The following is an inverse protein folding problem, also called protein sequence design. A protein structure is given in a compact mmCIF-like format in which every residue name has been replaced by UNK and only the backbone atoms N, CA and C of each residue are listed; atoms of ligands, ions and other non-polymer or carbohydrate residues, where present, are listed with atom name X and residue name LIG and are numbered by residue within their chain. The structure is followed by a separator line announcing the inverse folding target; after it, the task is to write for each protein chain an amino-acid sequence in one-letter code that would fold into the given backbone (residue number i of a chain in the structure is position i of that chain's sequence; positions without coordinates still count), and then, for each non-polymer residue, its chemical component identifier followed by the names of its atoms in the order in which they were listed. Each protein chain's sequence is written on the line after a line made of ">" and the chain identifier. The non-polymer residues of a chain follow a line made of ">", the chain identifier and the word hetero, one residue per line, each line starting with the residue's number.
data_IF_480838560512
#
_entry.id   IF_480838560512
#
_cell.length_a   1.000
_cell.length_b   1.000
_cell.length_c   1.000
_cell.angle_alpha   90.00
_cell.angle_beta   90.00
_cell.angle_gamma   90.00
#
_symmetry.space_group_name_H-M   'P 1'
#
loop_
_entity.id
_entity.type
_entity.pdbx_description
1 polymer ?
#
# COMPACT_ATOMS: atom_id res chain seq x y z
N UNK A 1 -19.89 9.31 -23.67
CA UNK A 1 -18.62 8.90 -24.92
C UNK A 1 -18.14 7.74 -24.13
N UNK A 2 -17.71 6.79 -25.33
CA UNK A 2 -16.84 5.48 -25.29
C UNK A 2 -15.78 6.14 -25.70
N UNK A 3 -14.87 6.66 -24.59
CA UNK A 3 -13.57 6.49 -24.69
C UNK A 3 -13.08 5.46 -25.71
N UNK A 4 -12.30 5.36 -26.59
CA UNK A 4 -11.37 3.69 -27.39
C UNK A 4 -10.60 3.56 -26.05
N UNK A 5 -10.56 2.64 -25.62
CA UNK A 5 -9.34 1.83 -25.12
C UNK A 5 -7.80 2.51 -25.48
N UNK A 6 -7.12 2.92 -25.54
CA UNK A 6 -5.77 3.21 -26.00
C UNK A 6 -5.19 2.00 -26.03
N UNK A 7 -4.94 1.67 -27.46
CA UNK A 7 -3.59 0.30 -27.79
C UNK A 7 -2.59 1.05 -27.50
N UNK A 8 -1.72 0.27 -26.71
CA UNK A 8 -0.06 0.77 -26.19
C UNK A 8 0.72 -0.36 -26.77
N UNK A 9 1.62 0.38 -27.97
CA UNK A 9 2.67 -0.92 -28.59
C UNK A 9 3.37 -0.22 -28.07
N UNK A 10 4.52 -1.26 -27.79
CA UNK A 10 6.08 -1.14 -27.60
C UNK A 10 6.73 -2.02 -28.32
N UNK A 11 7.02 -1.16 -28.96
CA UNK A 11 8.31 -1.46 -30.19
C UNK A 11 9.95 -1.03 -29.35
N UNK A 12 10.51 -1.63 -29.29
CA UNK A 12 12.04 -1.98 -28.70
C UNK A 12 11.86 -1.68 -27.31
N UNK A 13 10.77 -2.83 -27.02
CA UNK A 13 11.07 -2.90 -25.17
C UNK A 13 12.30 -3.63 -24.85
N UNK A 14 12.57 -3.03 -24.03
CA UNK A 14 14.07 -3.61 -23.22
C UNK A 14 14.20 -5.36 -23.05
N UNK A 15 15.43 -6.06 -23.87
CA UNK A 15 15.64 -7.19 -23.15
C UNK A 15 15.53 -7.29 -21.99
N UNK A 16 15.91 -8.78 -21.29
CA UNK A 16 15.84 -9.14 -20.46
C UNK A 16 17.04 -9.48 -19.79
N UNK A 17 17.91 -9.55 -20.92
CA UNK A 17 20.02 -9.18 -20.60
C UNK A 17 20.50 -8.45 -21.28
N UNK A 18 19.37 -7.22 -21.56
CA UNK A 18 20.03 -5.49 -21.46
C UNK A 18 19.76 -5.15 -19.88
N UNK A 19 18.46 -5.56 -19.44
CA UNK A 19 18.28 -4.94 -18.03
C UNK A 19 19.10 -5.46 -16.84
N UNK A 20 19.62 -6.91 -17.29
CA UNK A 20 21.00 -7.61 -16.52
C UNK A 20 22.30 -6.48 -16.51
N UNK A 21 22.64 -6.64 -17.72
CA UNK A 21 23.58 -5.47 -18.13
C UNK A 21 23.85 -4.34 -17.72
N UNK A 22 22.59 -3.45 -17.23
CA UNK A 22 21.90 -2.08 -17.03
C UNK A 22 22.37 -2.63 -14.95
N UNK A 23 21.75 -3.23 -15.00
CA UNK A 23 21.88 -3.51 -13.39
C UNK A 23 23.14 -3.91 -13.03
N UNK A 24 24.16 -4.77 -13.87
CA UNK A 24 25.24 -4.83 -13.12
C UNK A 24 26.59 -3.73 -13.81
N UNK A 25 26.28 -2.48 -14.60
CA UNK A 25 27.34 -1.37 -14.71
C UNK A 25 26.54 -0.36 -14.26
N UNK A 26 25.47 -0.67 -12.94
CA UNK A 26 25.12 0.50 -12.28
C UNK A 26 24.26 1.72 -13.00
N UNK A 27 23.17 1.49 -13.68
CA UNK A 27 22.84 2.38 -14.59
C UNK A 27 21.51 2.00 -14.51
N UNK A 28 21.01 1.34 -13.63
CA UNK A 28 19.63 1.01 -13.13
C UNK A 28 18.85 2.41 -13.94
N UNK A 29 18.79 3.46 -13.33
CA UNK A 29 18.21 4.49 -13.33
C UNK A 29 18.05 4.83 -15.17
N UNK A 30 18.90 4.21 -16.30
CA UNK A 30 18.77 4.24 -17.39
C UNK A 30 17.43 3.59 -18.23
N UNK A 31 16.73 2.22 -17.77
CA UNK A 31 15.91 1.97 -18.03
C UNK A 31 14.30 2.70 -17.36
N UNK A 32 13.56 3.44 -17.89
CA UNK A 32 12.63 3.82 -17.57
C UNK A 32 11.22 3.39 -18.62
N UNK A 33 9.92 3.82 -17.96
CA UNK A 33 8.92 3.82 -19.20
C UNK A 33 8.66 5.25 -18.89
N UNK A 34 8.23 5.64 -19.85
CA UNK A 34 8.08 8.04 -19.79
C UNK A 34 6.40 7.79 -20.66
N UNK A 35 5.85 8.32 -19.53
CA UNK A 35 4.34 8.90 -20.11
C UNK A 35 4.00 10.09 -20.10
N UNK A 36 3.87 10.66 -21.43
CA UNK A 36 3.37 12.44 -21.77
C UNK A 36 1.96 12.54 -21.98
N UNK A 37 1.62 13.32 -20.94
CA UNK A 37 0.38 13.79 -21.07
C UNK A 37 0.27 15.25 -21.70
N UNK A 38 -0.16 15.17 -23.08
CA UNK A 38 -0.05 16.51 -24.11
C UNK A 38 -1.29 17.02 -24.10
N UNK A 39 -1.42 18.64 -24.31
CA UNK A 39 -2.69 18.92 -24.45
C UNK A 39 -1.87 19.94 -25.12
N UNK A 40 -2.94 20.11 -26.24
CA UNK A 40 -3.22 21.22 -27.55
C UNK A 40 -0.94 21.70 -27.65
N UNK A 41 -0.65 20.04 -27.87
CA UNK A 41 1.05 19.54 -28.45
C UNK A 41 2.05 19.90 -27.07
N UNK A 42 1.53 20.58 -26.34
CA UNK A 42 2.27 20.77 -24.94
C UNK A 42 2.20 19.65 -23.70
N UNK A 43 2.90 19.25 -23.37
CA UNK A 43 3.51 18.21 -22.37
C UNK A 43 2.81 19.22 -20.61
N UNK A 44 1.99 18.63 -20.28
CA UNK A 44 0.93 19.26 -19.18
C UNK A 44 1.46 17.78 -17.80
N UNK A 45 2.01 16.61 -18.43
CA UNK A 45 1.68 15.66 -17.01
C UNK A 45 2.95 14.59 -17.57
N UNK A 46 3.80 14.09 -16.77
CA UNK A 46 5.12 13.68 -16.90
C UNK A 46 5.10 12.14 -16.25
N UNK A 47 5.14 11.28 -16.05
CA UNK A 47 5.29 10.16 -15.03
C UNK A 47 6.27 9.12 -15.63
N UNK A 48 7.17 8.86 -14.58
CA UNK A 48 8.14 7.48 -14.98
C UNK A 48 7.77 6.49 -14.17
N UNK A 49 7.98 5.26 -14.79
CA UNK A 49 8.13 4.35 -13.93
C UNK A 49 9.72 3.34 -14.55
N UNK A 50 9.90 2.90 -13.15
CA UNK A 50 11.34 2.09 -13.12
C UNK A 50 11.26 0.38 -12.77
N UNK A 51 11.63 -0.15 -13.66
CA UNK A 51 11.98 -1.89 -13.01
C UNK A 51 12.11 -1.92 -11.99
N UNK A 52 11.16 -3.07 -10.99
CA UNK A 52 11.57 -3.00 -9.93
C UNK A 52 12.58 -3.76 -9.50
N UNK A 53 13.93 -4.05 -8.70
CA UNK A 53 14.99 -4.75 -8.87
C UNK A 53 14.38 -5.78 -7.96
N UNK A 54 15.62 -6.42 -7.15
CA UNK A 54 15.71 -7.23 -5.82
C UNK A 54 14.90 -6.55 -4.48
N UNK A 55 13.75 -7.24 -4.10
CA UNK A 55 13.58 -6.55 -3.05
C UNK A 55 13.77 -7.11 -1.62
N UNK A 56 14.27 -5.66 -0.73
CA UNK A 56 14.92 -5.63 0.29
C UNK A 56 13.86 -5.35 1.54
N UNK A 57 12.60 -5.08 1.51
CA UNK A 57 12.26 -4.32 2.83
C UNK A 57 10.22 -4.09 1.91
N UNK A 58 10.42 -4.19 3.34
CA UNK A 58 8.65 -3.69 3.09
C UNK A 58 8.63 -2.41 3.50
N UNK A 59 7.48 -1.89 2.95
CA UNK A 59 6.58 -0.23 3.56
C UNK A 59 5.67 -0.90 3.75
N UNK A 60 5.34 0.00 4.99
CA UNK A 60 3.62 0.06 5.32
C UNK A 60 3.27 1.25 4.77
N UNK A 61 1.94 1.55 4.19
CA UNK A 61 1.29 2.18 3.90
C UNK A 61 -0.75 2.24 4.43
N UNK A 62 -0.96 3.33 5.01
CA UNK A 62 -2.26 3.32 5.10
C UNK A 62 -3.63 4.34 4.05
N UNK A 63 -4.20 4.07 4.11
CA UNK A 63 -5.11 3.88 2.96
C UNK A 63 -6.35 4.60 3.85
N UNK A 64 -6.67 5.91 4.07
CA UNK A 64 -7.13 6.44 4.88
C UNK A 64 -8.05 7.82 3.99
N UNK A 65 -7.52 8.12 2.40
CA UNK A 65 -7.68 9.36 2.30
C UNK A 65 -7.40 10.39 3.12
N UNK A 66 -7.04 10.62 3.55
CA UNK A 66 -6.51 11.59 4.91
C UNK A 66 -7.39 11.73 5.93
N UNK A 67 -8.32 10.96 6.04
CA UNK A 67 -9.10 11.05 6.99
C UNK A 67 -8.71 10.29 8.67
N UNK A 68 -8.73 10.86 9.83
CA UNK A 68 -8.59 9.89 10.70
C UNK A 68 -9.38 8.63 11.40
N UNK A 69 -8.75 7.68 11.38
CA UNK A 69 -9.01 6.84 12.62
C UNK A 69 -10.09 6.87 13.51
N UNK A 70 -11.10 6.55 13.69
CA UNK A 70 -12.20 7.44 14.57
C UNK A 70 -12.38 5.82 15.70
N UNK A 71 -11.86 6.05 17.21
CA UNK A 71 -11.86 5.16 18.03
C UNK A 71 -13.55 5.04 18.69
N UNK A 72 -14.76 4.44 17.83
CA UNK A 72 -15.81 4.24 17.97
C UNK A 72 -15.77 2.53 17.78
N UNK A 73 -15.26 1.91 18.16
CA UNK A 73 -15.35 0.45 17.78
C UNK A 73 -15.92 -0.02 16.25
N UNK A 74 -16.06 0.62 15.87
CA UNK A 74 -16.35 0.26 14.05
C UNK A 74 -15.86 0.90 13.49
N UNK A 75 -15.32 1.77 13.16
CA UNK A 75 -14.33 2.51 11.99
C UNK A 75 -13.20 1.68 11.61
N UNK A 76 -12.96 1.50 10.41
CA UNK A 76 -12.83 0.23 9.77
C UNK A 76 -11.25 1.19 8.83
N UNK A 77 -9.78 1.12 8.96
CA UNK A 77 -8.71 1.46 7.77
C UNK A 77 -7.99 0.61 7.10
N UNK A 78 -7.36 0.50 6.13
CA UNK A 78 -6.99 -0.61 5.23
C UNK A 78 -5.00 -0.07 5.56
N UNK A 79 -4.55 -0.98 5.71
CA UNK A 79 -3.35 -1.37 5.84
C UNK A 79 -2.56 -2.42 4.56
N UNK A 80 -1.94 -1.41 4.17
CA UNK A 80 -0.76 -1.87 2.98
C UNK A 80 0.33 -2.51 3.46
N UNK A 81 1.01 -3.38 2.80
CA UNK A 81 2.21 -3.69 2.80
C UNK A 81 2.69 -3.77 1.36
N UNK A 82 3.72 -3.08 0.87
CA UNK A 82 4.31 -3.29 -0.21
C UNK A 82 5.76 -4.02 -0.35
N UNK A 83 6.29 -4.79 -0.84
CA UNK A 83 7.47 -5.53 -1.08
C UNK A 83 8.02 -4.20 -1.84
N UNK A 84 9.11 -4.09 -1.50
CA UNK A 84 9.81 -3.22 -2.26
C UNK A 84 11.71 -3.44 -2.37
N UNK A 85 12.33 -2.87 -3.39
CA UNK A 85 13.29 -2.77 -3.45
C UNK A 85 14.13 -1.85 -3.09
N UNK A 86 15.56 -1.48 -2.95
CA UNK A 86 16.43 -0.44 -2.37
C UNK A 86 16.23 0.78 -2.81
N UNK A 87 15.21 1.21 -3.87
CA UNK A 87 15.08 2.53 -4.25
C UNK A 87 13.38 3.15 -4.26
N UNK A 88 12.44 1.79 -3.48
CA UNK A 88 11.28 1.70 -3.15
C UNK A 88 10.37 1.64 -3.94
N UNK A 89 10.88 0.88 -5.19
CA UNK A 89 9.93 0.43 -6.26
C UNK A 89 9.20 -0.95 -5.69
N UNK A 90 8.24 -0.95 -5.98
CA UNK A 90 7.13 -1.97 -5.54
C UNK A 90 7.12 -3.26 -6.56
N UNK A 91 7.89 -4.56 -6.09
CA UNK A 91 8.26 -5.83 -6.76
C UNK A 91 6.55 -5.89 -7.38
N UNK A 92 5.92 -6.24 -7.98
CA UNK A 92 5.15 -6.10 -8.71
C UNK A 92 4.72 -7.73 -9.30
N UNK A 93 5.78 -8.61 -9.53
CA UNK A 93 5.70 -10.32 -9.30
C UNK A 93 6.14 -10.86 -8.26
N UNK A 94 6.15 -10.42 -7.27
CA UNK A 94 6.15 -10.87 -5.91
C UNK A 94 4.44 -11.16 -5.44
N UNK A 95 4.72 -12.75 -4.78
CA UNK A 95 3.46 -13.20 -4.20
C UNK A 95 3.58 -13.62 -2.94
N UNK A 96 4.77 -13.65 -2.28
CA UNK A 96 5.02 -14.22 -1.06
C UNK A 96 4.50 -13.54 -0.01
N UNK A 97 3.55 -14.39 0.82
CA UNK A 97 2.84 -13.50 2.49
C UNK A 97 3.48 -12.88 2.65
N UNK A 98 2.74 -12.11 3.32
CA UNK A 98 3.30 -11.54 4.98
C UNK A 98 2.29 -11.66 5.93
N UNK A 99 2.93 -11.10 6.80
CA UNK A 99 2.28 -11.55 8.24
C UNK A 99 1.86 -10.57 8.90
N UNK A 100 1.05 -9.89 9.50
CA UNK A 100 0.50 -9.04 10.12
C UNK A 100 0.61 -8.76 11.78
N UNK A 101 1.04 -8.11 12.46
CA UNK A 101 0.69 -7.96 13.89
C UNK A 101 0.36 -6.58 14.33
N UNK A 102 -0.79 -6.58 14.76
CA UNK A 102 -1.35 -5.04 15.21
C UNK A 102 -1.81 -5.30 17.05
N UNK A 103 -0.86 -4.06 17.52
CA UNK A 103 -0.97 -3.97 18.97
C UNK A 103 -1.22 -2.94 19.44
N UNK A 104 -2.00 -2.34 20.59
CA UNK A 104 -2.40 -1.12 20.68
C UNK A 104 -3.97 -0.69 20.64
N UNK A 105 -4.48 0.06 20.15
CA UNK A 105 -6.01 0.39 20.40
C UNK A 105 -6.50 -0.14 18.68
N UNK A 106 -5.93 -1.00 18.27
CA UNK A 106 -6.87 -1.62 17.09
C UNK A 106 -7.04 -3.18 17.51
N UNK A 107 -7.77 -3.70 16.35
CA UNK A 107 -8.01 -5.24 16.03
C UNK A 107 -7.69 -5.39 14.59
N UNK A 108 -6.66 -6.51 14.53
CA UNK A 108 -6.83 -7.04 13.31
C UNK A 108 -8.22 -7.40 12.63
N UNK A 109 -8.80 -7.60 11.68
CA UNK A 109 -9.99 -7.91 11.42
C UNK A 109 -9.55 -9.45 9.93
N UNK A 110 -9.71 -10.14 10.27
CA UNK A 110 -9.91 -11.42 8.77
C UNK A 110 -8.76 -12.30 9.48
N UNK A 111 -8.37 -12.97 11.19
CA UNK A 111 -7.58 -13.16 11.44
C UNK A 111 -7.26 -14.82 11.59
N UNK A 112 -8.47 -15.60 10.99
CA UNK A 112 -8.63 -16.65 11.40
C UNK A 112 -9.30 -17.46 9.93
N UNK A 113 -10.43 -16.71 9.26
CA UNK A 113 -11.00 -17.82 8.54
C UNK A 113 -10.98 -17.47 7.18
N UNK A 114 -11.25 -15.90 7.15
CA UNK A 114 -11.34 -15.03 5.80
C UNK A 114 -10.50 -14.19 5.70
N UNK A 115 -9.76 -14.00 4.50
CA UNK A 115 -8.90 -12.91 3.71
C UNK A 115 -7.32 -12.94 5.30
N UNK A 116 -7.27 -14.06 5.55
CA UNK A 116 -6.22 -14.42 6.83
C UNK A 116 -4.83 -14.15 6.54
N UNK A 117 -4.62 -13.85 8.08
CA UNK A 117 -3.06 -13.61 8.06
C UNK A 117 -2.56 -14.88 8.56
N UNK A 118 -1.63 -15.24 7.53
CA UNK A 118 -0.72 -14.31 6.27
C UNK A 118 -1.23 -13.87 5.24
N UNK A 119 -1.36 -12.77 4.87
CA UNK A 119 -1.94 -12.29 3.48
C UNK A 119 -1.16 -12.54 2.32
N UNK A 120 -1.34 -13.56 1.33
CA UNK A 120 -0.34 -13.23 0.20
C UNK A 120 -0.24 -12.33 -1.03
N UNK A 121 0.69 -11.56 -1.06
CA UNK A 121 0.69 -10.78 -1.76
C UNK A 121 0.18 -10.45 -3.49
N UNK A 122 -0.60 -9.80 -4.05
CA UNK A 122 -1.32 -9.46 -5.07
C UNK A 122 -0.16 -8.38 -6.08
N UNK A 123 0.55 -8.68 -6.66
CA UNK A 123 0.74 -7.59 -7.64
C UNK A 123 2.36 -6.73 -6.32
N UNK A 124 2.81 -7.57 -5.53
CA UNK A 124 3.71 -7.16 -4.71
C UNK A 124 3.44 -6.26 -3.22
N UNK A 125 2.02 -6.70 -2.99
CA UNK A 125 1.29 -5.82 -2.18
C UNK A 125 0.02 -6.57 -1.44
N UNK A 126 0.12 -6.56 -0.35
CA UNK A 126 -0.65 -7.38 0.86
C UNK A 126 -1.72 -6.10 1.66
N UNK A 127 -2.82 -6.31 1.17
CA UNK A 127 -3.62 -5.28 2.37
C UNK A 127 -4.31 -6.22 3.38
N UNK A 128 -4.50 -5.67 4.45
CA UNK A 128 -5.18 -6.32 5.63
C UNK A 128 -6.19 -4.98 6.20
N UNK A 129 -7.14 -5.39 7.07
CA UNK A 129 -8.49 -4.32 7.27
C UNK A 129 -7.88 -4.53 9.22
N UNK A 130 -7.58 -3.23 9.54
CA UNK A 130 -7.72 -2.87 11.21
C UNK A 130 -8.43 -1.88 10.87
N UNK A 131 -9.58 -2.37 12.67
CA UNK A 131 -10.50 -1.82 13.69
C UNK A 131 -10.17 -1.27 15.12
N UNK A 132 -10.52 0.10 14.46
CA UNK A 132 -10.38 0.59 16.11
C UNK A 132 -10.55 0.24 17.38
N UNK A 133 -10.29 0.40 18.39
CA UNK A 133 -10.86 -0.05 19.88
C UNK A 133 -12.12 1.30 20.17
N UNK A 134 -12.59 1.31 20.86
CA UNK A 134 -13.45 2.47 21.48
C UNK A 134 -12.41 3.79 22.38
N UNK A 135 -11.19 3.11 22.60
CA UNK A 135 -10.11 3.97 23.05
C UNK A 135 -9.29 4.68 22.18
N UNK A 136 -9.77 6.42 22.02
CA UNK A 136 -8.29 6.62 21.45
C UNK A 136 -6.99 6.39 21.30
N UNK A 137 -5.86 5.96 20.79
CA UNK A 137 -4.75 5.94 21.48
C UNK A 137 -3.57 5.94 20.15
N UNK A 138 -2.36 4.97 20.43
CA UNK A 138 -1.43 4.51 19.53
C UNK A 138 -1.83 3.31 19.22
N UNK A 139 -1.21 3.09 18.16
CA UNK A 139 -1.71 1.22 17.23
C UNK A 139 -0.18 1.54 16.67
N UNK A 140 0.18 0.19 17.10
CA UNK A 140 2.12 -0.81 16.15
C UNK A 140 1.01 -1.55 15.16
N UNK A 141 1.55 -1.24 13.93
CA UNK A 141 1.41 -1.96 13.17
C UNK A 141 2.42 -2.84 12.39
N UNK A 142 3.11 -4.37 12.66
CA UNK A 142 3.99 -4.68 12.06
C UNK A 142 3.94 -5.67 11.08
N UNK A 143 4.67 -5.56 9.54
CA UNK A 143 5.12 -6.41 8.92
C UNK A 143 6.19 -7.33 8.71
N UNK A 144 5.82 -8.69 8.19
CA UNK A 144 7.23 -9.32 8.08
C UNK A 144 6.80 -10.58 6.94
N UNK A 145 7.56 -10.49 5.91
CA UNK A 145 7.30 -11.71 4.40
C UNK A 145 7.35 -13.01 5.27
N UNK A 146 7.06 -13.97 5.33
CA UNK A 146 6.70 -15.23 5.49
C UNK A 146 7.27 -15.76 4.28
N UNK A 147 8.63 -17.32 4.13
CA UNK A 147 8.43 -17.94 3.64
C UNK A 147 10.62 -18.40 3.55
N UNK A 148 10.63 -19.91 3.10
CA UNK A 148 12.14 -20.36 3.11
C UNK A 148 13.09 -20.31 1.71
N UNK A 149 13.69 -19.72 1.69
CA UNK A 149 14.29 -19.29 0.57
C UNK A 149 14.60 -17.94 -0.02
N UNK A 150 13.16 -17.13 0.41
CA UNK A 150 13.38 -15.76 0.38
C UNK A 150 14.44 -14.54 0.28
N UNK A 151 15.26 -13.83 -0.03
CA UNK A 151 16.02 -13.22 0.35
C UNK A 151 15.73 -11.74 1.43
N UNK A 152 16.31 -12.16 2.32
CA UNK A 152 15.85 -11.47 3.94
C UNK A 152 15.33 -10.27 3.74
N UNK A 153 13.83 -9.82 3.27
CA UNK A 153 13.24 -8.76 3.62
C UNK A 153 12.81 -8.65 4.79
N UNK A 154 13.69 -7.36 5.31
CA UNK A 154 13.49 -6.65 6.51
C UNK A 154 11.90 -6.48 6.73
N UNK A 155 11.29 -6.73 7.70
CA UNK A 155 10.19 -6.43 8.69
C UNK A 155 10.21 -5.07 8.70
N UNK A 156 8.82 -4.44 8.65
CA UNK A 156 8.70 -3.30 8.67
C UNK A 156 7.87 -2.72 9.97
N UNK A 157 8.02 -1.65 11.05
CA UNK A 157 6.90 -1.20 12.05
C UNK A 157 6.07 0.10 11.56
N UNK A 158 5.17 0.10 12.00
CA UNK A 158 4.70 1.67 11.76
C UNK A 158 3.66 2.68 13.04
N UNK A 159 4.00 3.53 13.50
CA UNK A 159 2.73 3.39 14.56
C UNK A 159 1.79 4.46 13.94
N UNK A 160 0.76 4.27 14.22
CA UNK A 160 -0.34 4.58 13.65
C UNK A 160 -1.37 5.36 14.97
N UNK A 161 -1.95 6.50 14.60
CA UNK A 161 -2.82 6.97 15.49
C UNK A 161 -4.46 6.79 15.34
N UNK A 162 -5.40 6.07 16.41
CA UNK A 162 -6.53 6.09 16.11
C UNK A 162 -7.73 7.91 17.43
N UNK A 163 -8.16 8.47 16.79
CA UNK A 163 -8.84 10.17 17.43
C UNK A 163 -10.69 9.42 18.14
N UNK A 164 -10.78 10.35 19.35
CA UNK A 164 -11.99 10.49 19.54
C UNK A 164 -12.63 10.85 18.34
N UNK A 165 -14.18 9.88 18.36
CA UNK A 165 -14.97 9.83 17.64
C UNK A 165 -15.64 11.57 18.16
N UNK A 166 -15.91 12.15 17.13
CA UNK A 166 -16.78 13.88 17.38
C UNK A 166 -18.73 13.49 17.13
N UNK A 167 -18.89 12.89 18.75
CA UNK A 167 -20.21 12.53 18.44
C UNK A 167 -21.34 14.11 18.45
N UNK A 168 -21.71 13.83 17.22
CA UNK A 168 -22.64 15.15 17.02
C UNK A 168 -24.06 14.06 17.38
N UNK A 169 -24.38 14.75 18.84
CA UNK A 169 -25.99 14.43 19.15
C UNK A 169 -26.79 15.15 18.36
N UNK A 170 -27.93 14.32 17.60
CA UNK A 170 -29.00 15.04 16.95
C UNK A 170 -30.23 15.16 18.14
N UNK A 171 -29.78 15.72 18.80
CA UNK A 171 -30.50 15.41 20.12
C UNK A 171 -31.06 17.14 20.10
N UNK A 172 -31.81 17.53 19.35
CA UNK A 172 -32.37 18.61 19.56
C UNK A 172 -33.32 19.22 21.09
N UNK A 173 -32.20 19.73 22.57
CA UNK A 173 -32.83 19.67 23.96
C UNK A 173 -34.34 20.46 23.83
N UNK A 174 -35.25 21.18 22.79
CA UNK A 174 -36.19 21.90 22.67
C UNK A 174 -37.72 21.10 21.83
N UNK A 175 -37.15 19.63 22.07
CA UNK A 175 -37.94 18.71 21.77
C UNK A 175 -38.53 18.26 22.77
N UNK A 176 -38.03 18.33 23.52
CA UNK A 176 -38.60 17.39 25.16
C UNK A 176 -39.56 18.40 26.13
N UNK A 177 -40.09 19.62 25.44
CA UNK A 177 -40.50 20.38 26.44
C UNK A 177 -41.95 20.40 25.53
N UNK A 178 -42.61 19.05 25.27
CA UNK A 178 -44.21 19.51 25.09
C UNK A 178 -45.12 18.50 26.02
#
# INVERSE_FOLDING_TARGET
>A
CKMPSPIITFEDAFHFMELKALARSGKRKEAYILAEGLVNGKIVATNKKYPSWRPVSLRLRVDDDGLPLRADGSDVVTVIAEIVDEEGTVKRLNNTSVRFTVTGEATLLGDCDIACNPVPAHWGSAPVLIRATTNAGKINIRAEVLGEGVHAIAPCEFEYKSVKPVMRFIYNPDEVRS
#
